data_IF_927146673646
#
_entry.id   IF_927146673646
#
_cell.length_a   1.000
_cell.length_b   1.000
_cell.length_c   1.000
_cell.angle_alpha   90.00
_cell.angle_beta   90.00
_cell.angle_gamma   90.00
#
_symmetry.space_group_name_H-M   'P 1'
#
loop_
_entity.id
_entity.type
_entity.pdbx_description
1 polymer ?
#
# COMPACT_ATOMS: atom_id res chain seq x y z
N UNK A 1 26.16 -0.24 19.63
CA UNK A 1 24.75 -0.72 19.44
C UNK A 1 24.65 0.07 18.48
N UNK A 2 24.42 -0.76 17.13
CA UNK A 2 24.27 0.21 15.99
C UNK A 2 22.71 0.14 15.33
N UNK A 3 22.12 1.14 16.22
CA UNK A 3 20.50 1.33 15.75
C UNK A 3 20.88 2.99 15.46
N UNK A 4 20.33 2.78 13.94
CA UNK A 4 20.39 4.69 13.65
C UNK A 4 19.24 4.89 13.76
N UNK A 5 19.98 6.03 14.54
CA UNK A 5 18.29 6.77 15.08
C UNK A 5 17.24 7.32 13.83
N UNK A 6 17.72 7.51 12.97
CA UNK A 6 17.08 7.80 11.62
C UNK A 6 17.26 6.57 10.31
N UNK A 7 16.36 6.08 9.72
CA UNK A 7 16.65 5.23 8.76
C UNK A 7 16.46 6.16 7.41
N UNK A 8 17.48 5.67 6.36
CA UNK A 8 17.55 6.29 5.24
C UNK A 8 16.18 6.64 4.39
N UNK A 9 15.26 7.24 4.10
CA UNK A 9 14.16 7.43 3.44
C UNK A 9 13.83 6.41 2.59
N UNK A 10 14.72 5.83 1.58
CA UNK A 10 15.19 4.61 0.97
C UNK A 10 14.68 3.31 1.44
N UNK A 11 14.55 3.02 2.77
CA UNK A 11 14.95 1.63 3.20
C UNK A 11 13.76 1.79 4.72
N UNK A 12 12.54 2.34 4.20
CA UNK A 12 11.35 1.91 5.48
C UNK A 12 11.07 0.68 5.31
N UNK A 13 11.15 -0.03 6.42
CA UNK A 13 10.75 -0.98 6.86
C UNK A 13 9.25 -0.98 8.04
N UNK A 14 8.44 -1.92 7.93
CA UNK A 14 7.09 -2.33 8.89
C UNK A 14 7.86 -3.13 9.54
N UNK A 15 7.86 -3.09 10.62
CA UNK A 15 8.62 -4.29 12.05
C UNK A 15 6.85 -4.34 12.20
N UNK A 16 7.12 -5.62 12.75
CA UNK A 16 6.03 -6.36 13.63
C UNK A 16 6.44 -7.60 14.62
N UNK A 17 6.48 -7.28 15.45
CA UNK A 17 6.65 -7.86 16.79
C UNK A 17 5.47 -8.70 17.17
N UNK A 18 6.17 -9.98 17.67
CA UNK A 18 4.69 -10.91 18.11
C UNK A 18 5.41 -10.94 19.88
N UNK A 19 4.60 -10.13 20.55
CA UNK A 19 5.19 -10.67 22.14
C UNK A 19 4.59 -11.43 22.91
N UNK A 20 4.83 -12.75 24.07
CA UNK A 20 3.98 -13.58 24.83
C UNK A 20 4.33 -12.69 25.94
N UNK A 21 3.47 -12.71 27.23
CA UNK A 21 3.25 -12.50 28.55
C UNK A 21 3.77 -13.96 29.25
N UNK A 22 4.90 -14.29 29.73
CA UNK A 22 5.17 -15.53 30.32
C UNK A 22 5.44 -15.43 32.48
N UNK A 23 5.31 -15.92 32.92
CA UNK A 23 5.90 -16.07 34.28
C UNK A 23 7.07 -15.56 34.84
N UNK A 24 7.95 -15.47 33.91
CA UNK A 24 9.25 -14.70 33.48
C UNK A 24 9.26 -13.40 32.96
N UNK A 25 7.96 -13.14 32.41
CA UNK A 25 8.07 -11.61 31.79
C UNK A 25 7.60 -11.66 30.51
N UNK A 26 7.96 -10.45 29.42
CA UNK A 26 7.78 -10.42 28.24
C UNK A 26 8.71 -11.20 27.05
N UNK A 27 8.74 -11.73 26.55
CA UNK A 27 9.18 -12.55 25.34
C UNK A 27 8.72 -12.43 23.91
N UNK A 28 9.47 -12.24 23.55
CA UNK A 28 9.20 -11.55 21.72
C UNK A 28 9.74 -13.16 21.23
N UNK A 29 8.40 -13.76 20.47
CA UNK A 29 8.00 -15.02 19.78
C UNK A 29 8.40 -15.01 18.35
N UNK A 30 7.98 -13.43 17.45
CA UNK A 30 8.50 -13.43 16.48
C UNK A 30 8.38 -12.24 15.91
N UNK A 31 9.62 -11.65 14.68
CA UNK A 31 9.77 -10.35 14.19
C UNK A 31 9.40 -11.08 13.05
N UNK A 32 8.93 -10.35 12.20
CA UNK A 32 8.51 -9.82 11.00
C UNK A 32 9.08 -7.99 10.29
N UNK A 33 9.96 -8.25 9.97
CA UNK A 33 10.75 -7.01 9.29
C UNK A 33 10.79 -7.21 7.55
N UNK A 34 8.99 -6.05 7.23
CA UNK A 34 8.95 -5.75 6.11
C UNK A 34 9.46 -4.64 5.34
N UNK A 35 9.94 -4.48 3.92
CA UNK A 35 10.62 -3.57 3.44
C UNK A 35 9.07 -2.99 2.70
N UNK A 36 8.99 -1.73 3.21
CA UNK A 36 8.02 -0.74 2.33
C UNK A 36 8.55 -0.03 1.35
N UNK A 37 7.99 -0.33 0.20
CA UNK A 37 7.94 0.55 -1.05
C UNK A 37 7.26 1.35 -1.14
N UNK A 38 7.02 2.44 -0.91
CA UNK A 38 6.20 3.41 -1.10
C UNK A 38 5.54 3.76 -2.74
N UNK A 39 4.87 2.98 -3.55
CA UNK A 39 3.98 3.11 -4.12
C UNK A 39 3.32 4.68 -4.75
N UNK A 40 3.83 5.41 -4.80
CA UNK A 40 3.98 7.24 -5.12
C UNK A 40 2.27 6.84 -5.71
N UNK A 41 1.08 7.62 -5.08
CA UNK A 41 -0.10 7.58 -5.52
C UNK A 41 0.36 8.93 -6.08
N UNK A 42 0.23 9.99 -7.54
CA UNK A 42 0.50 10.67 -7.46
C UNK A 42 -0.74 11.89 -7.37
N UNK A 43 -0.23 12.97 -7.05
CA UNK A 43 -1.67 14.06 -6.44
C UNK A 43 -2.85 14.20 -7.61
N UNK A 44 -3.59 14.05 -6.66
CA UNK A 44 -5.27 14.15 -7.74
C UNK A 44 -4.99 15.28 -8.88
N UNK A 45 -4.58 16.41 -8.75
CA UNK A 45 -4.14 17.42 -9.62
C UNK A 45 -3.17 17.10 -10.78
N UNK A 46 -1.97 16.26 -10.36
CA UNK A 46 -0.83 16.27 -11.15
C UNK A 46 -1.46 15.19 -12.59
N UNK A 47 -0.42 15.88 -13.64
CA UNK A 47 -0.99 15.39 -14.69
C UNK A 47 -0.95 13.85 -14.67
N UNK A 48 -0.45 12.65 -14.57
CA UNK A 48 -1.12 11.79 -14.85
C UNK A 48 -2.43 11.10 -13.82
N UNK A 49 -2.64 12.01 -13.11
CA UNK A 49 -3.67 11.45 -12.89
C UNK A 49 -5.06 12.25 -13.27
N UNK A 50 -4.47 13.43 -14.34
CA UNK A 50 -5.66 14.25 -15.01
C UNK A 50 -5.99 13.47 -16.32
N UNK A 51 -4.94 13.20 -16.99
CA UNK A 51 -4.86 12.13 -18.07
C UNK A 51 -5.73 10.47 -17.63
N UNK A 52 -5.64 10.20 -16.32
CA UNK A 52 -6.35 8.86 -16.29
C UNK A 52 -7.68 8.99 -15.85
N UNK A 53 -7.91 10.32 -15.01
CA UNK A 53 -9.47 10.98 -15.21
C UNK A 53 -10.15 11.06 -16.54
N UNK A 54 -9.37 11.43 -17.67
CA UNK A 54 -9.99 12.28 -18.66
C UNK A 54 -10.24 10.97 -19.71
N UNK A 55 -9.11 9.99 -19.28
CA UNK A 55 -9.52 8.37 -19.81
C UNK A 55 -10.68 8.03 -19.57
N UNK A 56 -10.84 7.78 -18.73
CA UNK A 56 -12.23 7.16 -17.84
C UNK A 56 -13.06 7.74 -18.47
N UNK A 57 -12.82 9.11 -18.42
CA UNK A 57 -14.46 9.49 -18.75
C UNK A 57 -14.58 9.46 -20.27
N UNK A 58 -13.88 9.63 -21.33
CA UNK A 58 -13.91 9.38 -22.39
C UNK A 58 -14.38 7.97 -22.67
N UNK A 59 -13.88 7.24 -22.07
CA UNK A 59 -14.36 5.50 -22.37
C UNK A 59 -15.69 5.49 -21.95
N UNK A 60 -16.35 5.75 -20.69
CA UNK A 60 -17.73 6.01 -20.14
C UNK A 60 -18.56 6.33 -21.41
N UNK A 61 -18.29 7.47 -22.20
CA UNK A 61 -19.05 8.33 -23.09
C UNK A 61 -19.13 7.55 -24.29
N UNK A 62 -18.19 6.70 -24.51
CA UNK A 62 -17.83 6.09 -25.83
C UNK A 62 -18.95 4.83 -25.55
N UNK A 63 -19.01 4.37 -24.20
CA UNK A 63 -19.48 3.19 -23.57
C UNK A 63 -18.35 1.74 -23.87
N UNK A 64 -17.11 2.18 -23.67
CA UNK A 64 -15.79 1.18 -24.00
C UNK A 64 -15.79 0.77 -22.35
N UNK A 65 -15.72 -0.40 -22.38
CA UNK A 65 -15.56 -1.13 -21.13
C UNK A 65 -16.90 -1.85 -20.62
N UNK A 66 -17.99 -1.59 -20.85
CA UNK A 66 -19.01 -2.11 -20.94
C UNK A 66 -19.02 -3.65 -21.51
N UNK A 67 -18.51 -4.89 -20.56
CA UNK A 67 -18.71 -6.21 -20.65
C UNK A 67 -19.97 -6.49 -19.58
N UNK A 68 -21.18 -6.74 -20.13
CA UNK A 68 -22.39 -7.12 -18.93
C UNK A 68 -22.02 -8.14 -18.04
N UNK A 69 -22.31 -7.45 -16.87
CA UNK A 69 -23.22 -8.45 -15.88
C UNK A 69 -24.35 -7.88 -16.18
N UNK A 70 -24.62 -9.46 -17.08
CA UNK A 70 -25.75 -10.32 -16.91
C UNK A 70 -25.97 -11.03 -15.48
N UNK A 71 -26.36 -10.31 -14.82
CA UNK A 71 -26.97 -11.12 -13.69
C UNK A 71 -28.51 -11.75 -13.77
N UNK A 72 -28.27 -12.92 -14.56
CA UNK A 72 -29.23 -13.87 -14.65
C UNK A 72 -29.70 -14.60 -12.91
N UNK A 73 -30.87 -15.01 -12.82
CA UNK A 73 -31.10 -15.37 -11.27
C UNK A 73 -31.56 -16.45 -11.48
#
# INVERSE_FOLDING_TARGET
MPWRSCLPERRLSRQSVVVVHTDQGWRITAIHNGRVRPITVPDPDALPSRISRLMTRTARRLGIGHHGATADA
#
